data_IF_200076844707
#
_entry.id   IF_200076844707
#
_cell.length_a   1.000
_cell.length_b   1.000
_cell.length_c   1.000
_cell.angle_alpha   90.00
_cell.angle_beta   90.00
_cell.angle_gamma   90.00
#
_symmetry.space_group_name_H-M   'P 1'
#
loop_
_entity.id
_entity.type
_entity.pdbx_description
1 polymer ?
#
# COMPACT_ATOMS: atom_id res chain seq x y z
N UNK A 1 -4.28 3.61 24.76
CA UNK A 1 -2.82 4.13 23.93
C UNK A 1 -3.31 5.10 23.62
N UNK A 2 -2.89 6.52 23.24
CA UNK A 2 -3.41 7.96 22.87
C UNK A 2 -3.46 7.38 21.74
N UNK A 3 -4.80 8.02 20.85
CA UNK A 3 -5.00 8.36 19.47
C UNK A 3 -3.50 9.53 19.02
N UNK A 4 -3.44 9.21 17.96
CA UNK A 4 -2.42 10.06 17.39
C UNK A 4 -3.27 10.87 16.24
N UNK A 5 -3.57 12.02 16.50
CA UNK A 5 -3.99 13.28 15.40
C UNK A 5 -2.50 13.09 14.52
N UNK A 6 -1.69 13.07 14.39
CA UNK A 6 -0.47 13.24 13.71
C UNK A 6 -1.05 11.74 12.61
N UNK A 7 -1.33 10.85 12.93
CA UNK A 7 -1.20 9.47 12.04
C UNK A 7 -2.38 9.73 11.13
N UNK A 8 -3.53 9.96 11.78
CA UNK A 8 -4.92 10.66 11.03
C UNK A 8 -4.28 12.03 9.88
N UNK A 9 -3.90 12.83 10.53
CA UNK A 9 -3.21 14.02 9.11
C UNK A 9 -2.58 13.49 8.44
N UNK A 10 -1.36 12.84 8.93
CA UNK A 10 -0.34 11.55 7.52
C UNK A 10 -1.03 10.60 6.50
N UNK A 11 -2.31 9.88 6.82
CA UNK A 11 -2.87 9.94 6.13
C UNK A 11 -3.84 10.25 5.06
N UNK A 12 -4.82 11.01 5.86
CA UNK A 12 -5.66 12.03 5.49
C UNK A 12 -5.84 13.17 4.12
N UNK A 13 -4.63 13.80 4.84
CA UNK A 13 -4.16 14.90 4.37
C UNK A 13 -3.62 15.08 2.97
N UNK A 14 -2.88 14.24 2.82
CA UNK A 14 -2.28 13.39 1.79
C UNK A 14 -3.32 13.22 0.90
N UNK A 15 -4.15 12.03 0.95
CA UNK A 15 -5.06 11.52 0.37
C UNK A 15 -5.95 12.17 -0.33
N UNK A 16 -7.10 13.04 0.53
CA UNK A 16 -7.41 14.57 0.07
C UNK A 16 -6.62 15.24 -1.11
N UNK A 17 -5.70 15.57 -0.84
CA UNK A 17 -4.69 16.50 -1.92
C UNK A 17 -4.65 15.82 -3.15
N UNK A 18 -3.60 14.67 -2.81
CA UNK A 18 -3.90 13.76 -4.36
C UNK A 18 -4.82 13.28 -4.85
N UNK A 19 -5.95 13.33 -4.18
CA UNK A 19 -7.04 12.51 -4.87
C UNK A 19 -7.81 14.06 -5.60
N UNK A 20 -7.72 14.91 -5.30
CA UNK A 20 -7.99 16.38 -5.62
C UNK A 20 -6.87 16.65 -7.16
N UNK A 21 -5.90 16.14 -6.53
CA UNK A 21 -4.93 16.28 -8.26
C UNK A 21 -5.40 15.49 -9.11
N UNK A 22 -5.79 14.05 -8.84
CA UNK A 22 -5.79 13.28 -10.06
C UNK A 22 -6.54 13.59 -10.42
N UNK A 23 -7.97 13.95 -9.93
CA UNK A 23 -9.52 13.97 -10.20
C UNK A 23 -9.09 15.28 -11.31
N UNK A 24 -8.50 16.59 -10.75
CA UNK A 24 -8.06 17.62 -11.94
C UNK A 24 -7.61 17.26 -13.23
N UNK A 25 -6.78 16.41 -12.68
CA UNK A 25 -5.69 16.06 -13.94
C UNK A 25 -6.22 15.13 -14.91
N UNK A 26 -7.46 13.91 -14.57
CA UNK A 26 -7.72 13.49 -15.03
C UNK A 26 -9.41 13.81 -16.35
N UNK A 27 -9.56 14.74 -15.30
CA UNK A 27 -10.56 15.51 -15.77
C UNK A 27 -10.02 16.59 -17.11
N UNK A 28 -8.90 17.38 -17.14
CA UNK A 28 -8.10 18.06 -18.09
C UNK A 28 -7.80 17.31 -19.06
N UNK A 29 -7.29 15.61 -19.01
CA UNK A 29 -6.88 15.04 -20.01
C UNK A 29 -7.89 14.35 -21.18
N UNK A 30 -9.42 14.08 -20.28
CA UNK A 30 -10.41 13.77 -20.88
C UNK A 30 -10.84 14.61 -21.50
N UNK A 31 -10.95 15.97 -21.07
CA UNK A 31 -11.47 17.05 -22.02
C UNK A 31 -10.29 17.49 -23.38
N UNK A 32 -9.14 17.01 -23.02
CA UNK A 32 -7.88 17.28 -24.01
C UNK A 32 -7.85 16.26 -25.22
N UNK A 33 -8.25 15.30 -24.96
CA UNK A 33 -8.35 14.10 -26.09
C UNK A 33 -6.93 13.81 -26.43
N UNK A 34 -5.87 13.90 -24.99
CA UNK A 34 -4.84 13.33 -25.32
C UNK A 34 -4.24 12.31 -25.80
N UNK A 35 -5.33 11.45 -24.58
CA UNK A 35 -4.91 10.20 -24.49
C UNK A 35 -6.05 9.51 -23.97
N UNK A 36 -6.53 8.30 -24.52
CA UNK A 36 -7.54 7.44 -23.91
C UNK A 36 -7.09 6.98 -22.54
N UNK A 37 -7.66 6.99 -21.63
CA UNK A 37 -7.43 6.28 -20.65
C UNK A 37 -7.99 5.15 -20.83
N UNK A 38 -7.54 4.02 -20.40
CA UNK A 38 -8.52 2.63 -20.28
C UNK A 38 -8.98 2.38 -18.91
N UNK A 39 -9.36 3.20 -18.09
CA UNK A 39 -10.29 3.26 -17.16
C UNK A 39 -11.19 3.82 -17.21
N UNK A 40 -12.44 3.37 -16.95
CA UNK A 40 -14.30 3.69 -16.86
C UNK A 40 -13.95 4.35 -15.48
N UNK A 41 -13.30 5.81 -16.10
CA UNK A 41 -13.72 7.09 -14.56
C UNK A 41 -14.54 7.99 -15.01
N UNK A 42 -15.61 7.85 -13.72
CA UNK A 42 -16.60 8.88 -13.76
C UNK A 42 -16.36 9.85 -13.26
N UNK A 43 -15.85 11.27 -14.30
CA UNK A 43 -15.72 12.51 -14.20
C UNK A 43 -16.82 13.54 -13.89
N UNK A 44 -17.59 13.39 -12.67
CA UNK A 44 -19.01 14.60 -12.33
C UNK A 44 -17.82 14.99 -11.76
N UNK A 45 -17.48 16.26 -11.69
CA UNK A 45 -17.16 17.18 -10.50
C UNK A 45 -17.98 17.59 -9.49
N UNK A 46 -19.58 17.38 -9.49
CA UNK A 46 -20.47 17.31 -8.37
C UNK A 46 -20.63 16.63 -7.55
N UNK A 47 -19.65 14.93 -8.05
CA UNK A 47 -19.46 14.02 -6.89
C UNK A 47 -18.53 14.14 -6.78
N UNK A 48 -17.38 14.59 -6.98
CA UNK A 48 -16.10 14.40 -6.75
C UNK A 48 -15.46 14.55 -4.83
N UNK A 49 -15.90 15.03 -4.43
CA UNK A 49 -16.22 15.64 -2.98
C UNK A 49 -16.63 14.15 -2.10
N UNK A 50 -18.23 13.47 -2.41
CA UNK A 50 -18.57 12.37 -2.11
C UNK A 50 -17.80 11.28 -2.70
N UNK A 51 -17.12 11.35 -3.64
CA UNK A 51 -16.62 10.27 -4.21
C UNK A 51 -15.17 9.93 -3.15
N UNK A 52 -14.54 11.06 -3.51
CA UNK A 52 -12.99 11.20 -2.54
C UNK A 52 -13.57 10.56 -0.90
N UNK A 53 -14.69 10.92 -0.81
CA UNK A 53 -14.70 10.40 0.94
C UNK A 53 -15.47 9.21 1.09
N UNK A 54 -16.49 8.58 0.40
CA UNK A 54 -16.73 7.33 0.14
C UNK A 54 -15.82 6.47 -0.51
N UNK A 55 -14.70 6.68 -0.88
CA UNK A 55 -13.59 5.96 -2.07
C UNK A 55 -14.22 5.25 -2.99
N UNK A 56 -14.62 5.83 -3.97
CA UNK A 56 -15.45 5.51 -5.47
C UNK A 56 -14.51 4.76 -6.18
N UNK A 57 -14.23 3.49 -6.46
CA UNK A 57 -13.09 3.20 -7.11
C UNK A 57 -13.08 3.56 -8.73
N UNK A 58 -14.50 3.54 -9.19
CA UNK A 58 -14.76 4.01 -10.55
C UNK A 58 -14.46 5.94 -10.61
N UNK A 59 -13.47 6.62 -9.45
CA UNK A 59 -12.92 7.47 -9.20
C UNK A 59 -11.66 7.95 -9.51
N UNK A 60 -11.16 6.28 -9.30
CA UNK A 60 -9.61 5.88 -9.50
C UNK A 60 -9.39 4.97 -8.77
N UNK A 61 -8.42 3.62 -8.55
CA UNK A 61 -7.78 2.71 -7.95
C UNK A 61 -6.56 3.45 -7.53
N UNK A 62 -6.59 4.91 -7.36
CA UNK A 62 -5.27 5.50 -6.70
C UNK A 62 -5.52 5.56 -5.62
N UNK A 63 -3.76 5.17 -4.70
CA UNK A 63 -4.50 5.68 -3.20
C UNK A 63 -5.80 4.98 -2.19
N UNK A 64 -6.05 4.06 -2.72
CA UNK A 64 -7.12 2.84 -1.71
C UNK A 64 -6.28 2.58 -0.55
N UNK A 65 -4.71 2.06 -0.91
CA UNK A 65 -4.19 1.89 0.43
C UNK A 65 -4.17 2.67 1.51
N UNK A 66 -3.92 4.06 1.14
CA UNK A 66 -4.05 5.21 2.46
C UNK A 66 -5.31 5.51 3.03
N UNK A 67 -6.47 5.25 1.82
CA UNK A 67 -7.70 5.36 2.33
C UNK A 67 -8.13 4.12 3.40
N UNK A 68 -7.72 3.07 3.01
CA UNK A 68 -7.87 1.96 3.78
C UNK A 68 -7.18 1.56 5.20
N UNK A 69 -5.74 1.92 5.05
CA UNK A 69 -4.61 2.15 6.63
C UNK A 69 -5.98 3.12 7.32
N UNK A 70 -6.01 4.60 6.56
CA UNK A 70 -6.71 5.34 7.39
C UNK A 70 -8.10 4.32 8.26
N UNK A 71 -9.05 3.82 7.66
CA UNK A 71 -10.04 3.08 8.14
C UNK A 71 -9.71 2.37 9.15
N UNK A 72 -8.29 1.61 8.55
CA UNK A 72 -7.66 0.52 9.81
C UNK A 72 -7.54 1.08 10.86
N UNK A 73 -6.60 2.59 10.92
CA UNK A 73 -6.46 2.72 12.16
C UNK A 73 -6.84 3.24 13.19
N UNK A 74 -8.33 4.04 12.54
CA UNK A 74 -9.44 4.70 13.22
C UNK A 74 -10.18 3.26 14.03
N UNK A 75 -10.45 2.17 13.20
CA UNK A 75 -11.00 0.82 13.66
C UNK A 75 -10.23 0.46 15.03
N UNK A 76 -8.73 0.22 14.91
CA UNK A 76 -8.35 -0.43 15.42
C UNK A 76 -8.08 0.53 16.61
N UNK A 77 -7.49 1.43 16.57
CA UNK A 77 -7.54 2.69 18.07
C UNK A 77 -8.81 2.67 18.79
N UNK A 78 -9.81 2.70 17.90
CA UNK A 78 -11.39 2.58 19.29
C UNK A 78 -11.76 0.67 19.22
N UNK A 79 -11.43 -0.54 18.71
CA UNK A 79 -11.15 -1.38 19.05
C UNK A 79 -10.17 -1.61 20.62
N UNK A 80 -9.03 -1.13 20.50
CA UNK A 80 -7.50 -1.28 20.99
C UNK A 80 -7.72 -0.52 22.84
N UNK A 81 -8.98 0.48 22.40
CA UNK A 81 -9.13 1.15 23.22
C UNK A 81 -10.10 0.69 24.59
N UNK A 82 -10.47 -0.71 24.37
CA UNK A 82 -11.26 -0.91 25.21
C UNK A 82 -10.68 -2.73 25.63
N UNK A 83 -9.12 -3.00 24.90
CA UNK A 83 -8.27 -3.93 24.70
C UNK A 83 -6.84 -4.15 25.90
N UNK A 84 -6.99 -4.25 26.62
CA UNK A 84 -6.16 -4.42 28.00
C UNK A 84 -5.07 -5.38 27.95
N UNK A 85 -5.92 -6.77 27.83
CA UNK A 85 -5.46 -8.29 28.11
C UNK A 85 -5.15 -8.79 27.16
N UNK A 86 -3.63 -9.65 27.25
CA UNK A 86 -2.93 -10.39 25.77
C UNK A 86 -4.20 -11.32 25.54
N UNK A 87 -4.60 -12.09 26.11
CA UNK A 87 -5.78 -13.18 26.08
C UNK A 87 -7.19 -12.19 24.87
N UNK A 88 -7.41 -11.64 25.27
CA UNK A 88 -8.49 -10.39 24.26
C UNK A 88 -7.90 -9.92 23.26
N UNK A 89 -6.48 -9.58 22.59
CA UNK A 89 -5.68 -9.34 22.08
C UNK A 89 -5.49 -10.96 20.28
N UNK A 90 -5.32 -12.01 21.27
CA UNK A 90 -4.78 -13.05 20.60
C UNK A 90 -6.37 -13.29 20.12
N UNK A 91 -7.73 -13.12 20.52
CA UNK A 91 -8.96 -13.59 20.48
C UNK A 91 -9.52 -12.61 19.11
N UNK A 92 -8.87 -11.21 19.11
CA UNK A 92 -9.27 -10.05 18.38
C UNK A 92 -8.33 -10.94 17.17
N UNK A 93 -6.94 -11.18 16.75
CA UNK A 93 -6.27 -11.56 15.76
C UNK A 93 -6.83 -13.02 15.21
N UNK A 94 -7.39 -13.70 15.91
CA UNK A 94 -8.49 -14.92 15.22
C UNK A 94 -9.36 -14.36 14.78
N UNK A 95 -10.15 -13.81 15.12
CA UNK A 95 -11.22 -12.77 14.61
C UNK A 95 -11.29 -12.33 13.40
N UNK A 96 -10.20 -11.57 13.22
CA UNK A 96 -9.52 -10.87 12.22
C UNK A 96 -8.98 -11.70 11.26
N UNK A 97 -8.06 -12.41 11.41
CA UNK A 97 -7.77 -13.77 10.27
C UNK A 97 -9.29 -14.09 10.03
N UNK A 98 -10.63 -14.74 10.58
CA UNK A 98 -11.32 -15.36 10.24
C UNK A 98 -12.81 -14.52 9.13
N UNK A 99 -12.34 -13.13 9.51
CA UNK A 99 -12.98 -12.03 9.02
C UNK A 99 -12.32 -11.84 7.50
N UNK A 100 -11.20 -11.42 7.35
CA UNK A 100 -10.37 -11.69 6.42
C UNK A 100 -9.80 -12.49 5.60
N UNK A 101 -9.80 -13.82 5.94
CA UNK A 101 -10.10 -15.40 4.99
C UNK A 101 -11.58 -15.10 4.64
N UNK A 102 -12.50 -15.00 5.21
CA UNK A 102 -13.92 -14.57 4.76
C UNK A 102 -14.28 -13.72 3.41
N UNK A 103 -14.01 -12.48 3.87
CA UNK A 103 -13.90 -11.52 3.20
C UNK A 103 -12.96 -11.95 1.39
N UNK A 104 -11.82 -12.66 1.39
CA UNK A 104 -11.44 -12.79 0.41
C UNK A 104 -11.99 -13.74 -0.55
N UNK A 105 -12.62 -14.90 0.04
CA UNK A 105 -13.45 -15.49 -0.44
C UNK A 105 -14.54 -15.71 -0.93
N UNK A 106 -15.95 -14.83 -0.31
CA UNK A 106 -17.22 -14.73 -0.10
C UNK A 106 -17.31 -12.66 -0.57
N UNK A 107 -16.40 -12.00 -0.33
CA UNK A 107 -16.64 -10.61 -1.02
C UNK A 107 -16.21 -10.55 -2.50
N UNK A 108 -16.92 -9.70 -3.06
CA UNK A 108 -17.39 -9.84 -4.59
C UNK A 108 -16.50 -8.31 -4.34
N UNK A 109 -15.66 -7.99 -5.55
CA UNK A 109 -14.58 -6.89 -5.60
C UNK A 109 -15.84 -5.35 -6.02
N UNK A 110 -16.97 -5.64 -6.32
CA UNK A 110 -17.98 -4.69 -6.12
C UNK A 110 -17.71 -3.81 -4.85
N UNK A 111 -17.50 -4.93 -3.68
CA UNK A 111 -17.55 -4.52 -2.21
C UNK A 111 -15.90 -4.20 -2.27
N UNK A 112 -15.29 -3.52 -2.78
CA UNK A 112 -13.96 -3.30 -2.86
C UNK A 112 -13.12 -3.24 -1.75
N UNK A 113 -13.83 -2.01 -0.88
CA UNK A 113 -13.18 -1.17 -0.02
C UNK A 113 -13.62 -1.69 1.31
N UNK A 114 -14.56 -2.69 1.77
CA UNK A 114 -14.72 -3.59 2.70
C UNK A 114 -13.92 -4.73 2.55
N UNK A 115 -13.63 -5.03 1.72
CA UNK A 115 -12.52 -6.47 0.66
C UNK A 115 -11.11 -6.24 1.27
N UNK A 116 -10.94 -4.82 1.15
CA UNK A 116 -9.67 -4.60 1.46
C UNK A 116 -9.01 -3.94 2.53
N UNK A 117 -9.99 -3.57 3.32
CA UNK A 117 -10.22 -3.25 4.70
C UNK A 117 -10.30 -4.64 5.43
N UNK A 118 -11.02 -5.69 4.98
CA UNK A 118 -10.56 -6.97 6.13
C UNK A 118 -9.38 -7.85 5.74
N UNK A 119 -8.96 -7.89 4.97
CA UNK A 119 -7.63 -8.60 4.39
C UNK A 119 -6.77 -7.70 4.64
N UNK A 120 -6.39 -6.17 4.98
CA UNK A 120 -5.18 -5.65 5.16
C UNK A 120 -5.14 -5.38 6.36
N UNK A 121 -6.11 -5.69 7.56
CA UNK A 121 -6.66 -5.44 8.59
C UNK A 121 -5.53 -6.49 9.18
N UNK A 122 -5.63 -7.99 9.27
CA UNK A 122 -4.89 -9.09 9.50
C UNK A 122 -3.32 -8.37 9.58
N UNK A 123 -3.07 -7.70 8.80
CA UNK A 123 -0.93 -7.50 8.98
C UNK A 123 -1.35 -6.42 9.62
N UNK A 124 -1.98 -5.28 10.07
CA UNK A 124 -2.30 -4.34 11.13
C UNK A 124 -2.53 -4.76 12.34
N UNK A 125 -3.19 -5.85 12.75
CA UNK A 125 -3.49 -6.23 14.02
C UNK A 125 -2.24 -7.17 14.08
N UNK A 126 -1.79 -8.07 13.20
CA UNK A 126 -0.48 -9.07 13.72
C UNK A 126 0.67 -7.76 13.89
N UNK A 127 0.93 -6.84 13.16
CA UNK A 127 2.23 -6.04 13.16
C UNK A 127 1.97 -5.25 14.83
N UNK A 128 0.95 -4.76 15.16
CA UNK A 128 0.19 -4.25 16.44
C UNK A 128 0.39 -5.01 17.76
N UNK A 129 0.13 -6.49 17.29
CA UNK A 129 0.17 -7.54 18.69
C UNK A 129 1.47 -7.85 18.98
N UNK A 130 2.92 -7.64 17.93
CA UNK A 130 3.98 -8.08 17.74
C UNK A 130 4.55 -6.99 18.72
N UNK A 131 4.44 -5.81 18.23
CA UNK A 131 4.45 -4.38 18.68
C UNK A 131 4.69 -4.13 20.10
N UNK A 132 3.17 -4.56 20.49
CA UNK A 132 2.69 -4.44 22.37
C UNK A 132 3.65 -5.37 22.63
N UNK A 133 3.29 -6.97 22.43
CA UNK A 133 3.74 -8.16 23.42
C UNK A 133 5.04 -8.40 23.07
N UNK A 134 5.62 -8.63 21.83
CA UNK A 134 6.69 -9.18 21.40
C UNK A 134 7.72 -8.31 20.71
N UNK A 135 7.87 -7.19 21.61
CA UNK A 135 9.02 -6.05 21.55
C UNK A 135 10.34 -6.57 21.21
N UNK A 136 10.39 -7.57 21.74
CA UNK A 136 11.95 -8.53 21.37
C UNK A 136 11.75 -9.82 21.08
N UNK A 137 11.07 -9.93 19.56
CA UNK A 137 11.71 -10.82 19.08
C UNK A 137 13.16 -11.36 18.89
N UNK A 138 13.81 -11.46 19.93
CA UNK A 138 15.61 -11.68 19.79
C UNK A 138 15.28 -13.24 18.99
N UNK A 139 14.27 -13.47 17.99
CA UNK A 139 15.50 -14.27 17.13
C UNK A 139 16.35 -13.29 16.85
N UNK A 140 17.53 -13.73 17.33
CA UNK A 140 18.91 -13.48 16.98
C UNK A 140 18.59 -13.96 15.30
N UNK A 141 18.86 -12.64 14.36
CA UNK A 141 18.97 -13.23 12.78
C UNK A 141 19.59 -14.47 12.44
N UNK A 142 19.08 -15.17 12.77
CA UNK A 142 19.55 -16.55 12.25
C UNK A 142 20.07 -16.65 10.67
N UNK A 143 20.90 -16.80 10.03
CA UNK A 143 21.07 -16.88 8.32
C UNK A 143 19.99 -18.16 8.36
N UNK A 144 20.48 -19.33 8.77
CA UNK A 144 19.21 -20.42 8.48
C UNK A 144 17.93 -20.03 8.84
N UNK A 145 17.28 -19.72 9.88
CA UNK A 145 16.31 -19.16 9.97
C UNK A 145 15.71 -18.31 8.74
N UNK A 146 16.42 -17.42 8.19
CA UNK A 146 16.04 -16.91 7.42
C UNK A 146 16.39 -17.19 5.75
N UNK A 147 17.20 -18.48 5.75
CA UNK A 147 17.24 -19.24 4.41
C UNK A 147 15.68 -19.94 4.60
N UNK A 148 15.48 -20.68 5.72
CA UNK A 148 13.90 -21.30 6.01
C UNK A 148 13.25 -20.35 5.40
N UNK A 149 12.89 -19.47 5.76
CA UNK A 149 11.40 -18.99 5.53
C UNK A 149 11.42 -17.97 4.14
N UNK A 150 12.83 -17.97 4.08
CA UNK A 150 13.05 -17.76 1.92
C UNK A 150 12.31 -19.04 1.58
N UNK A 151 12.84 -20.17 1.70
CA UNK A 151 13.05 -21.25 1.27
C UNK A 151 11.30 -21.75 1.59
N UNK A 152 10.37 -21.73 2.33
CA UNK A 152 8.82 -21.70 2.72
C UNK A 152 8.07 -21.03 1.63
N UNK A 153 8.23 -19.35 1.96
CA UNK A 153 7.84 -18.68 0.88
C UNK A 153 7.94 -18.92 -0.87
N UNK A 154 9.12 -19.14 -0.79
CA UNK A 154 8.86 -20.08 -2.23
C UNK A 154 8.13 -21.05 -2.78
N UNK A 155 8.44 -22.47 -1.34
CA UNK A 155 7.31 -23.34 -1.95
C UNK A 155 6.26 -22.98 -1.51
N UNK A 156 6.04 -21.85 -0.75
CA UNK A 156 4.16 -21.62 -0.80
C UNK A 156 3.59 -21.04 -1.55
N UNK A 157 4.30 -20.16 -2.63
CA UNK A 157 3.95 -19.33 -3.96
C UNK A 157 3.71 -20.43 -5.06
N UNK A 158 4.93 -21.10 -5.24
CA UNK A 158 4.42 -22.46 -6.04
C UNK A 158 3.20 -22.85 -5.80
N UNK A 159 2.93 -23.21 -4.52
CA UNK A 159 1.75 -24.04 -4.30
C UNK A 159 0.53 -22.94 -4.57
N UNK A 160 0.65 -21.97 -4.32
CA UNK A 160 -0.10 -20.40 -4.40
C UNK A 160 -0.52 -20.69 -6.67
N UNK A 161 0.76 -20.34 -6.98
CA UNK A 161 0.47 -20.23 -8.34
C UNK A 161 -0.04 -21.70 -9.13
N UNK A 162 0.13 -22.61 -8.38
CA UNK A 162 -0.82 -24.15 -8.98
C UNK A 162 -2.12 -24.41 -8.52
N UNK A 163 -2.64 -23.50 -7.28
CA UNK A 163 -3.78 -23.94 -6.61
C UNK A 163 -5.04 -23.05 -6.67
N UNK A 164 -6.22 -23.77 -7.03
CA UNK A 164 -7.78 -22.89 -7.20
C UNK A 164 -8.25 -22.79 -6.11
N UNK A 165 -9.31 -21.68 -6.39
CA UNK A 165 -10.74 -21.84 -5.18
C UNK A 165 -9.49 -21.51 -4.11
N UNK A 166 -10.62 -21.75 -2.96
CA UNK A 166 -10.36 -21.46 -1.47
C UNK A 166 -9.06 -21.60 -1.29
N UNK A 167 -8.03 -22.78 -1.71
CA UNK A 167 -6.44 -23.26 -1.30
C UNK A 167 -5.53 -22.12 -1.84
N UNK A 168 -6.22 -21.39 -2.91
CA UNK A 168 -5.53 -19.98 -3.68
C UNK A 168 -5.49 -19.25 -2.51
N UNK A 169 -6.56 -18.74 -2.69
CA UNK A 169 -6.61 -17.40 -1.55
C UNK A 169 -6.02 -17.27 -0.07
N UNK A 170 -6.17 -18.67 0.58
CA UNK A 170 -5.26 -19.04 1.70
C UNK A 170 -4.25 -19.18 1.56
N UNK A 171 -3.29 -19.55 0.64
CA UNK A 171 -1.99 -19.81 0.32
C UNK A 171 -1.53 -18.07 0.18
N UNK A 172 -1.94 -17.41 -0.74
CA UNK A 172 -1.97 -16.02 -0.83
C UNK A 172 -1.87 -15.23 0.88
N UNK A 173 -2.63 -15.38 1.56
CA UNK A 173 -2.46 -14.73 3.04
C UNK A 173 -1.07 -15.09 3.15
N UNK A 174 -0.98 -16.63 3.67
CA UNK A 174 0.45 -17.12 4.15
C UNK A 174 1.41 -16.50 3.45
N UNK A 175 1.83 -16.55 2.02
CA UNK A 175 2.12 -16.00 1.22
C UNK A 175 3.18 -14.32 1.56
N UNK A 176 1.78 -13.75 1.76
CA UNK A 176 2.28 -12.28 2.60
C UNK A 176 2.23 -12.01 3.83
N UNK A 177 1.99 -12.62 5.00
CA UNK A 177 2.49 -12.93 6.01
C UNK A 177 4.18 -13.53 6.15
N UNK A 178 4.50 -14.61 5.16
CA UNK A 178 5.70 -14.85 5.13
C UNK A 178 7.02 -14.22 4.37
N UNK A 179 6.43 -13.26 3.49
CA UNK A 179 7.09 -11.85 2.99
C UNK A 179 7.48 -10.80 4.16
N UNK A 180 6.44 -10.62 5.10
CA UNK A 180 6.75 -9.47 5.84
C UNK A 180 7.49 -10.16 7.10
N UNK A 181 7.84 -11.40 7.33
CA UNK A 181 8.58 -12.09 8.36
C UNK A 181 9.97 -12.25 7.32
N UNK A 182 10.11 -12.60 6.01
CA UNK A 182 11.09 -12.25 5.58
C UNK A 182 12.23 -10.89 5.63
N UNK A 183 10.90 -9.93 5.49
CA UNK A 183 11.84 -8.91 5.12
C UNK A 183 12.31 -7.98 6.82
N UNK A 184 11.18 -8.60 7.99
CA UNK A 184 11.78 -8.23 9.07
C UNK A 184 12.90 -8.95 9.48
N UNK A 185 13.05 -10.37 9.30
CA UNK A 185 14.45 -10.90 9.86
C UNK A 185 15.79 -9.99 8.62
N UNK A 186 15.06 -9.88 7.57
CA UNK A 186 16.48 -9.66 6.80
C UNK A 186 16.98 -7.72 7.61
N UNK A 187 15.38 -7.25 7.83
CA UNK A 187 15.82 -5.72 7.98
C UNK A 187 17.43 -5.82 9.31
N UNK A 188 17.68 -6.95 10.04
CA UNK A 188 18.95 -6.34 10.67
C UNK A 188 20.29 -6.66 10.38
N UNK A 189 20.34 -6.97 8.88
CA UNK A 189 21.45 -6.64 8.59
C UNK A 189 22.22 -5.96 7.47
N UNK A 190 22.07 -4.33 8.73
CA UNK A 190 22.08 -3.19 8.40
C UNK A 190 23.49 -2.60 7.68
N UNK A 191 24.27 -3.30 7.79
CA UNK A 191 25.81 -3.16 7.26
C UNK A 191 25.91 -3.21 5.70
N UNK A 192 25.04 -3.64 4.73
CA UNK A 192 25.04 -4.10 3.47
C UNK A 192 24.99 -2.59 2.91
N UNK A 193 25.80 -2.99 1.16
CA UNK A 193 25.35 -1.11 0.18
C UNK A 193 23.77 -1.60 -0.26
N UNK A 194 23.34 -2.89 -0.31
CA UNK A 194 22.26 -2.80 -0.46
C UNK A 194 21.27 -2.91 0.35
N UNK A 195 21.42 -2.88 1.78
CA UNK A 195 20.59 -2.74 2.51
C UNK A 195 20.53 -0.97 2.73
N UNK A 196 21.64 0.03 2.84
CA UNK A 196 21.75 1.24 2.41
C UNK A 196 20.78 1.87 1.67
N UNK A 197 20.57 1.43 0.38
CA UNK A 197 19.87 1.69 -0.86
C UNK A 197 18.28 1.18 -0.46
N UNK A 198 18.05 0.21 0.07
CA UNK A 198 16.58 -0.14 0.39
C UNK A 198 16.27 0.22 1.52
N UNK A 199 16.96 1.13 2.44
CA UNK A 199 16.55 1.57 3.34
C UNK A 199 15.95 3.28 3.10
N UNK A 200 17.28 3.87 2.39
CA UNK A 200 17.17 5.04 1.48
C UNK A 200 15.86 5.37 0.71
N UNK A 201 15.52 3.75 0.19
CA UNK A 201 13.92 3.54 -0.78
C UNK A 201 13.06 3.84 0.55
N UNK A 202 13.30 2.92 1.56
CA UNK A 202 12.30 2.65 2.40
C UNK A 202 11.83 3.68 2.92
N UNK A 203 12.62 4.76 3.18
CA UNK A 203 12.04 5.84 3.77
C UNK A 203 11.13 7.23 3.42
N UNK A 204 11.26 6.96 2.26
CA UNK A 204 10.70 7.23 1.15
C UNK A 204 9.64 6.33 0.09
N UNK A 205 9.46 5.56 0.92
CA UNK A 205 7.92 4.57 -0.06
C UNK A 205 7.03 5.49 -0.03
N UNK A 206 6.57 6.08 0.91
CA UNK A 206 5.42 7.05 1.06
C UNK A 206 5.38 7.93 -0.01
N UNK A 207 6.26 8.65 -0.03
CA UNK A 207 6.70 10.13 -1.42
C UNK A 207 6.56 8.70 -2.53
N UNK A 208 7.07 8.14 -3.02
CA UNK A 208 7.23 6.92 -4.08
C UNK A 208 5.82 6.90 -4.05
N UNK A 209 4.96 6.12 -3.41
CA UNK A 209 3.34 5.23 -3.48
C UNK A 209 2.74 6.79 -3.65
N UNK A 210 2.48 7.94 -3.16
CA UNK A 210 1.94 9.08 -3.87
C UNK A 210 1.92 9.65 -4.87
N UNK A 211 3.53 9.65 -5.51
CA UNK A 211 3.64 10.45 -6.77
C UNK A 211 3.53 9.11 -7.83
N UNK A 212 4.26 7.85 -7.37
CA UNK A 212 4.40 7.21 -8.14
C UNK A 212 3.06 6.25 -8.51
N UNK A 213 2.22 7.49 -9.21
CA UNK A 213 1.10 6.84 -9.60
C UNK A 213 1.00 6.35 -10.72
N UNK A 214 -0.22 5.09 -10.85
CA UNK A 214 -0.64 4.62 -12.15
C UNK A 214 -0.51 5.17 -13.58
N UNK A 215 -0.77 6.56 -13.04
CA UNK A 215 -0.46 7.84 -14.30
C UNK A 215 0.98 7.98 -14.54
N UNK A 216 1.81 8.55 -14.03
CA UNK A 216 3.45 8.48 -14.43
C UNK A 216 3.87 7.37 -15.51
N UNK A 217 3.21 5.93 -14.90
CA UNK A 217 3.62 4.87 -14.77
C UNK A 217 2.38 4.31 -16.75
N UNK A 218 1.61 4.53 -16.99
CA UNK A 218 0.48 4.13 -18.23
C UNK A 218 1.01 5.34 -19.03
N UNK A 219 1.09 6.71 -19.04
CA UNK A 219 1.33 8.22 -19.58
C UNK A 219 2.61 7.12 -20.45
N UNK A 220 3.51 7.23 -19.50
CA UNK A 220 4.95 6.60 -19.96
C UNK A 220 5.08 4.85 -21.38
N UNK A 221 3.85 3.96 -20.41
CA UNK A 221 3.96 2.78 -21.22
C UNK A 221 3.05 2.87 -22.69
N UNK A 222 1.89 3.75 -22.53
CA UNK A 222 0.92 3.91 -23.53
C UNK A 222 2.26 4.86 -25.02
N UNK A 223 2.58 5.83 -24.04
CA UNK A 223 3.28 6.71 -25.28
C UNK A 223 4.51 6.08 -25.88
N UNK A 224 5.72 5.28 -25.07
CA UNK A 224 6.51 4.59 -25.62
C UNK A 224 6.32 3.14 -26.69
N UNK A 225 4.68 2.74 -26.15
CA UNK A 225 4.26 1.12 -26.80
C UNK A 225 4.04 2.19 -28.74
N UNK A 226 2.81 2.98 -28.00
CA UNK A 226 2.23 4.03 -29.39
C UNK A 226 2.89 4.59 -30.03
N UNK A 227 4.00 5.78 -29.85
CA UNK A 227 4.83 6.49 -30.57
C UNK A 227 6.28 6.32 -30.74
N UNK A 228 6.92 5.34 -30.18
CA UNK A 228 8.07 4.70 -30.41
C UNK A 228 8.11 3.65 -30.73
N UNK A 229 7.23 2.59 -30.32
CA UNK A 229 6.74 1.31 -31.06
C UNK A 229 8.10 0.49 -29.78
N UNK A 230 8.41 0.88 -29.20
CA UNK A 230 9.41 0.16 -28.11
C UNK A 230 8.47 -1.19 -28.08
N UNK A 231 9.32 -2.20 -27.67
CA UNK A 231 8.97 -3.31 -26.93
C UNK A 231 8.17 -3.25 -25.96
N UNK A 232 7.66 -4.20 -25.21
CA UNK A 232 6.43 -3.47 -24.39
C UNK A 232 7.23 -4.05 -23.08
N UNK A 233 7.70 -5.15 -22.98
CA UNK A 233 8.51 -5.30 -22.25
C UNK A 233 9.32 -4.32 -21.40
N UNK A 234 10.60 -3.92 -22.11
CA UNK A 234 11.68 -2.89 -22.56
C UNK A 234 10.77 -1.63 -22.10
N UNK A 235 9.25 -1.37 -22.51
CA UNK A 235 8.87 -0.16 -22.14
C UNK A 235 8.06 -0.40 -20.63
N UNK A 236 8.06 -1.56 -20.37
CA UNK A 236 7.41 -1.84 -18.45
C UNK A 236 9.08 -1.42 -18.26
N UNK A 237 9.80 -1.58 -17.91
CA UNK A 237 11.06 -1.86 -17.24
C UNK A 237 11.47 -0.36 -17.44
N UNK A 238 11.51 0.65 -18.53
CA UNK A 238 11.55 2.01 -18.97
C UNK A 238 10.79 2.06 -17.72
N UNK A 239 9.47 2.60 -17.71
CA UNK A 239 8.12 2.93 -17.11
C UNK A 239 8.70 2.25 -15.65
N UNK A 240 9.07 1.21 -15.30
CA UNK A 240 9.10 0.78 -13.76
C UNK A 240 9.92 1.74 -13.15
N UNK A 241 10.97 1.75 -13.73
CA UNK A 241 12.34 2.65 -13.18
C UNK A 241 11.90 3.89 -13.59
N UNK A 242 11.54 4.62 -14.08
CA UNK A 242 10.90 6.18 -14.17
C UNK A 242 10.08 6.40 -13.35
N UNK A 243 8.88 5.51 -13.36
CA UNK A 243 8.27 5.59 -12.07
C UNK A 243 8.58 5.77 -10.68
N UNK A 244 9.87 5.35 -10.40
CA UNK A 244 10.63 4.81 -9.10
C UNK A 244 11.39 6.22 -9.05
N UNK A 245 12.33 6.95 -9.70
CA UNK A 245 13.22 7.77 -10.25
C UNK A 245 12.09 9.22 -9.84
N UNK A 246 11.24 9.03 -10.67
CA UNK A 246 10.99 10.34 -10.71
C UNK A 246 10.14 10.99 -9.63
N UNK A 247 9.31 10.13 -8.65
CA UNK A 247 9.14 10.60 -7.38
C UNK A 247 10.12 10.91 -6.23
N UNK A 248 11.58 10.33 -6.43
CA UNK A 248 12.28 9.73 -5.14
C UNK A 248 12.99 11.60 -5.48
N UNK A 249 13.28 12.24 -7.02
CA UNK A 249 13.78 13.41 -7.20
C UNK A 249 12.61 14.59 -6.85
N UNK A 250 11.52 14.24 -7.04
CA UNK A 250 10.28 14.92 -7.23
C UNK A 250 9.96 15.82 -5.61
N UNK A 251 10.15 14.19 -4.66
CA UNK A 251 10.33 14.49 -3.35
C UNK A 251 11.55 15.06 -2.57
N UNK A 252 12.75 14.84 -3.00
CA UNK A 252 14.07 15.34 -2.50
C UNK A 252 14.22 16.89 -3.08
N UNK A 253 13.84 17.54 -4.11
CA UNK A 253 13.67 19.03 -4.37
C UNK A 253 12.79 19.61 -4.22
N UNK A 254 11.03 19.22 -4.36
CA UNK A 254 9.98 19.72 -3.93
C UNK A 254 9.29 19.73 -2.62
N UNK A 255 8.76 18.38 -2.44
CA UNK A 255 8.11 18.02 -1.87
C UNK A 255 8.89 18.06 0.04
N UNK A 256 9.98 17.78 0.50
CA UNK A 256 11.13 17.98 1.52
C UNK A 256 11.16 19.25 1.75
N UNK A 257 11.15 19.91 0.68
CA UNK A 257 12.25 21.28 1.01
C UNK A 257 11.13 22.96 1.28
N UNK A 258 10.08 22.48 0.74
CA UNK A 258 8.52 23.77 1.03
C UNK A 258 7.75 22.49 1.91
N UNK A 259 7.91 23.56 2.82
CA UNK A 259 6.90 23.32 4.07
C UNK A 259 5.78 23.24 3.77
N UNK A 260 4.80 24.15 3.09
CA UNK A 260 3.78 23.48 2.43
C UNK A 260 3.50 22.37 1.92
N UNK A 261 4.33 21.99 0.56
CA UNK A 261 4.10 20.88 -0.19
C UNK A 261 3.92 19.85 0.87
N UNK A 262 5.27 20.08 1.87
CA UNK A 262 5.59 18.56 2.70
C UNK A 262 4.00 18.45 3.77
N UNK A 263 3.70 19.74 4.17
CA UNK A 263 2.25 19.52 5.06
C UNK A 263 1.37 18.80 4.14
N UNK A 264 0.72 19.45 3.01
CA UNK A 264 0.31 19.08 2.33
C UNK A 264 -0.06 17.56 1.41
N UNK A 265 1.32 16.96 0.73
CA UNK A 265 1.06 16.23 0.30
C UNK A 265 2.08 15.00 0.96
N UNK A 266 2.61 15.42 2.33
CA UNK A 266 3.09 13.85 2.98
C UNK A 266 2.17 14.33 4.48
N UNK A 267 1.80 15.67 4.49
CA UNK A 267 0.57 15.45 6.06
C UNK A 267 2.01 15.59 7.11
N UNK A 268 3.00 15.74 6.88
CA UNK A 268 4.53 15.95 8.07
C UNK A 268 4.14 17.26 8.57
N UNK A 269 4.49 17.88 9.76
CA UNK A 269 4.95 18.87 10.50
C UNK A 269 5.44 20.19 9.91
N UNK A 270 5.17 21.13 10.23
CA UNK A 270 6.02 22.35 10.31
C UNK A 270 6.76 22.66 11.09
#
# INVERSE_FOLDING_TARGET
>A
KKFSFHQVRRLLIPYFAWSIILYTFYFLLNNLNIISIPEDISLNPIYLFSDILIYNVRTGNALWFVYILFIIYIVSYLIHSFIDKKATNIFLIIIVLCLGFSANIYLKDEMFVLKRFLVMWIYYEIGTFIGIYIKDISFKANKVLSIILLGLYAFVFILYINSNGIISYSLKIICALLAVFVLYSLSKYNNSWFYRVFNYIGKRTSIIYYIHNPYIVLILITGLTMYTRLNIVISIAITFSVGFIVPLIIGELILTRIKITKLIFLGEKI
#
